data_IF_112795179844
#
_entry.id   IF_112795179844
#
_cell.length_a   1.000
_cell.length_b   1.000
_cell.length_c   1.000
_cell.angle_alpha   90.00
_cell.angle_beta   90.00
_cell.angle_gamma   90.00
#
_symmetry.space_group_name_H-M   'P 1'
#
loop_
_entity.id
_entity.type
_entity.pdbx_description
1 polymer ?
#
# COMPACT_ATOMS: atom_id res chain seq x y z
N UNK A 1 -35.24 22.79 -19.42
CA UNK A 1 -34.36 21.64 -19.10
C UNK A 1 -35.57 20.50 -18.90
N UNK A 2 -35.08 19.05 -19.38
CA UNK A 2 -36.08 18.22 -19.11
C UNK A 2 -35.57 17.38 -18.07
N UNK A 3 -36.05 17.40 -17.11
CA UNK A 3 -35.68 16.73 -16.15
C UNK A 3 -35.85 15.28 -15.97
N UNK A 4 -36.44 14.38 -16.90
CA UNK A 4 -36.54 13.26 -16.76
C UNK A 4 -35.59 12.69 -17.55
N UNK A 5 -35.46 13.36 -18.74
CA UNK A 5 -34.12 12.97 -19.56
C UNK A 5 -32.53 12.91 -18.93
N UNK A 6 -32.92 14.00 -18.19
CA UNK A 6 -31.57 14.14 -17.15
C UNK A 6 -31.26 12.80 -16.04
N UNK A 7 -32.08 12.23 -15.67
CA UNK A 7 -32.27 11.53 -14.83
C UNK A 7 -32.00 10.01 -15.28
N UNK A 8 -32.76 9.44 -16.66
CA UNK A 8 -32.78 8.60 -17.70
C UNK A 8 -30.87 8.75 -17.82
N UNK A 9 -30.32 9.87 -18.31
CA UNK A 9 -28.63 9.87 -18.06
C UNK A 9 -27.68 9.33 -17.26
N UNK A 10 -28.80 9.76 -16.73
CA UNK A 10 -27.75 9.18 -15.11
C UNK A 10 -27.82 7.97 -15.27
N UNK A 11 -29.33 7.38 -14.95
CA UNK A 11 -29.31 5.99 -14.74
C UNK A 11 -28.36 4.95 -15.88
N UNK A 12 -28.74 5.79 -17.11
CA UNK A 12 -28.25 4.86 -17.92
C UNK A 12 -26.59 5.01 -17.64
N UNK A 13 -25.50 6.32 -16.92
CA UNK A 13 -24.38 6.41 -17.19
C UNK A 13 -24.39 5.29 -15.89
N UNK A 14 -24.79 5.26 -14.88
CA UNK A 14 -24.21 4.92 -13.47
C UNK A 14 -24.28 2.81 -13.76
N UNK A 15 -25.33 2.38 -15.07
CA UNK A 15 -25.71 1.18 -15.34
C UNK A 15 -23.97 0.98 -16.15
N UNK A 16 -23.39 2.06 -16.92
CA UNK A 16 -22.34 2.18 -17.54
C UNK A 16 -21.26 1.61 -16.82
N UNK A 17 -21.00 2.28 -15.92
CA UNK A 17 -20.07 2.49 -15.27
C UNK A 17 -19.80 1.44 -14.69
N UNK A 18 -20.98 0.40 -13.54
CA UNK A 18 -20.91 -0.65 -12.95
C UNK A 18 -20.35 -2.02 -14.10
N UNK A 19 -20.68 -1.49 -15.12
CA UNK A 19 -20.61 -2.83 -16.09
C UNK A 19 -19.11 -2.49 -16.86
N UNK A 20 -18.68 -1.31 -17.04
CA UNK A 20 -17.04 -0.70 -17.09
C UNK A 20 -16.28 -1.55 -16.20
N UNK A 21 -16.39 -1.44 -14.70
CA UNK A 21 -15.44 -1.87 -13.96
C UNK A 21 -15.86 -3.38 -13.52
N UNK A 22 -16.77 -3.65 -14.05
CA UNK A 22 -17.07 -5.44 -13.45
C UNK A 22 -16.06 -5.75 -15.12
N UNK A 23 -16.07 -5.53 -16.52
CA UNK A 23 -15.20 -5.64 -17.62
C UNK A 23 -13.80 -5.49 -16.97
N UNK A 24 -13.63 -4.28 -16.73
CA UNK A 24 -12.06 -3.60 -16.27
C UNK A 24 -11.80 -4.83 -15.36
N UNK A 25 -12.41 -5.30 -14.23
CA UNK A 25 -11.67 -6.53 -13.18
C UNK A 25 -11.80 -7.75 -13.83
N UNK A 26 -12.80 -8.44 -15.07
CA UNK A 26 -12.48 -9.77 -15.57
C UNK A 26 -11.20 -9.33 -16.74
N UNK A 27 -10.63 -8.18 -17.57
CA UNK A 27 -9.73 -8.35 -18.49
C UNK A 27 -8.35 -7.86 -17.36
N UNK A 28 -8.40 -7.24 -15.88
CA UNK A 28 -7.35 -7.32 -15.60
C UNK A 28 -6.93 -8.34 -15.07
N UNK A 29 -7.57 -9.50 -14.36
CA UNK A 29 -7.95 -10.53 -14.11
C UNK A 29 -7.36 -11.94 -15.18
N UNK A 30 -7.38 -11.79 -16.15
CA UNK A 30 -7.08 -12.24 -17.37
C UNK A 30 -5.90 -11.75 -17.73
N UNK A 31 -5.59 -10.77 -18.13
CA UNK A 31 -4.19 -10.12 -18.15
C UNK A 31 -2.60 -11.02 -16.97
N UNK A 32 -3.13 -10.86 -15.81
CA UNK A 32 -2.98 -10.87 -14.55
C UNK A 32 -2.44 -13.11 -14.71
N UNK A 33 -3.77 -13.51 -14.65
CA UNK A 33 -3.30 -14.86 -15.04
C UNK A 33 -3.08 -15.35 -16.10
N UNK A 34 -2.72 -14.87 -17.21
CA UNK A 34 -1.96 -15.42 -18.45
C UNK A 34 -0.49 -15.14 -18.08
N UNK A 35 0.09 -14.74 -16.76
CA UNK A 35 1.38 -14.60 -16.93
C UNK A 35 1.82 -15.56 -15.79
N UNK A 36 0.82 -16.37 -15.13
CA UNK A 36 1.03 -17.33 -14.13
C UNK A 36 1.29 -18.28 -14.58
N UNK A 37 2.40 -19.32 -14.53
CA UNK A 37 3.00 -20.21 -14.99
C UNK A 37 1.92 -21.72 -14.99
N UNK A 38 1.46 -22.35 -16.03
CA UNK A 38 0.51 -23.36 -15.55
C UNK A 38 1.06 -24.23 -14.97
N UNK A 39 0.78 -24.94 -14.34
CA UNK A 39 1.21 -26.01 -13.11
C UNK A 39 0.79 -27.29 -13.77
N UNK A 40 1.06 -28.28 -14.81
CA UNK A 40 0.75 -29.19 -15.66
C UNK A 40 0.86 -30.65 -15.13
N UNK A 41 1.28 -30.21 -13.39
CA UNK A 41 1.21 -31.58 -12.58
C UNK A 41 2.52 -32.36 -12.34
N UNK A 42 3.22 -31.72 -13.68
CA UNK A 42 4.68 -32.23 -13.81
C UNK A 42 6.00 -31.37 -13.57
N UNK A 43 5.51 -30.32 -12.97
CA UNK A 43 6.29 -29.30 -11.99
C UNK A 43 7.62 -29.85 -11.21
N UNK A 44 8.51 -30.05 -11.96
CA UNK A 44 9.82 -30.61 -11.34
C UNK A 44 9.69 -30.10 -9.52
N UNK A 45 9.99 -30.92 -8.43
CA UNK A 45 10.02 -30.42 -7.60
C UNK A 45 11.31 -29.31 -7.08
N UNK A 46 12.04 -28.66 -7.95
CA UNK A 46 13.13 -28.03 -7.74
C UNK A 46 12.67 -26.50 -9.09
N UNK A 47 11.52 -26.83 -9.32
CA UNK A 47 10.85 -25.33 -9.72
C UNK A 47 10.10 -24.28 -8.88
N UNK A 48 10.49 -22.93 -9.40
CA UNK A 48 9.43 -21.54 -8.38
C UNK A 48 8.22 -22.30 -8.06
N UNK A 49 7.64 -22.80 -9.06
CA UNK A 49 5.95 -23.64 -8.70
C UNK A 49 6.13 -24.44 -7.75
N UNK A 50 6.99 -25.79 -7.73
CA UNK A 50 7.02 -27.21 -6.86
C UNK A 50 7.88 -26.87 -5.58
N UNK A 51 8.58 -25.27 -5.26
CA UNK A 51 9.21 -25.27 -4.16
C UNK A 51 8.03 -24.32 -3.66
N UNK A 52 7.09 -23.53 -4.37
CA UNK A 52 5.98 -22.97 -3.68
C UNK A 52 4.79 -24.11 -2.94
N UNK A 53 4.58 -24.98 -4.26
CA UNK A 53 3.38 -25.66 -3.52
C UNK A 53 3.89 -26.53 -2.67
N UNK A 54 5.46 -26.92 -2.16
CA UNK A 54 5.97 -27.47 -1.01
C UNK A 54 6.00 -26.82 0.28
N UNK A 55 5.79 -25.76 0.06
CA UNK A 55 6.01 -24.32 0.83
C UNK A 55 4.75 -24.22 2.01
N UNK A 56 3.61 -24.42 0.83
CA UNK A 56 2.50 -23.99 1.12
C UNK A 56 1.70 -25.43 1.93
N UNK A 57 1.95 -26.78 0.98
CA UNK A 57 1.58 -28.13 1.81
C UNK A 57 2.31 -27.90 3.37
N UNK A 58 3.54 -27.71 3.64
CA UNK A 58 3.97 -27.89 5.20
C UNK A 58 3.55 -26.81 5.61
N UNK A 59 2.84 -25.74 5.40
CA UNK A 59 2.34 -24.51 5.81
C UNK A 59 3.54 -23.84 6.57
N UNK A 60 4.54 -23.47 5.56
CA UNK A 60 5.72 -22.97 5.87
C UNK A 60 6.70 -23.37 6.96
N UNK A 61 6.42 -24.04 7.72
CA UNK A 61 7.24 -25.02 8.97
C UNK A 61 8.87 -25.09 8.38
N UNK A 62 8.43 -25.32 7.41
CA UNK A 62 10.25 -25.92 6.87
C UNK A 62 10.89 -24.80 6.03
N UNK A 63 10.81 -23.37 5.94
CA UNK A 63 11.76 -22.46 5.22
C UNK A 63 11.19 -20.96 5.72
N UNK A 64 11.87 -20.52 6.02
CA UNK A 64 11.47 -18.90 6.69
C UNK A 64 11.18 -18.22 5.24
N UNK A 65 10.42 -17.32 5.48
CA UNK A 65 9.60 -16.75 4.23
C UNK A 65 10.72 -15.91 3.22
N UNK A 66 11.59 -15.69 3.96
CA UNK A 66 12.97 -14.46 3.29
C UNK A 66 13.44 -15.87 1.85
N UNK A 67 13.50 -16.89 2.78
CA UNK A 67 14.00 -18.01 2.10
C UNK A 67 13.33 -18.76 0.96
N UNK A 68 12.24 -18.40 0.93
CA UNK A 68 11.35 -19.03 -0.01
C UNK A 68 11.43 -17.89 -1.26
N UNK A 69 11.45 -16.59 -0.73
CA UNK A 69 11.60 -15.09 -1.97
C UNK A 69 12.42 -15.58 -2.53
N UNK A 70 13.67 -15.58 -2.19
CA UNK A 70 14.88 -15.78 -2.18
C UNK A 70 15.08 -17.03 -3.78
N UNK A 71 13.85 -18.17 -3.66
CA UNK A 71 13.85 -19.44 -4.48
C UNK A 71 12.90 -19.17 -5.35
N UNK A 72 11.99 -17.98 -5.29
CA UNK A 72 10.82 -18.51 -6.61
C UNK A 72 10.94 -16.18 -7.10
N UNK A 73 11.88 -15.95 -7.05
CA UNK A 73 12.00 -14.67 -7.55
C UNK A 73 11.29 -14.60 -9.07
N UNK A 74 10.79 -15.08 -9.71
CA UNK A 74 10.63 -14.98 -11.08
C UNK A 74 8.59 -14.99 -10.81
N UNK A 75 8.38 -16.01 -9.63
CA UNK A 75 7.05 -16.02 -9.31
C UNK A 75 6.67 -14.33 -8.44
N UNK A 76 7.89 -14.33 -7.50
CA UNK A 76 7.42 -12.86 -7.16
C UNK A 76 7.01 -11.62 -7.76
N UNK A 77 7.69 -11.63 -8.66
CA UNK A 77 8.00 -10.56 -9.92
C UNK A 77 6.40 -10.71 -10.89
N UNK A 78 5.52 -11.81 -11.16
CA UNK A 78 4.53 -12.29 -11.14
C UNK A 78 3.02 -11.30 -10.50
N UNK A 79 3.33 -11.34 -8.88
CA UNK A 79 2.52 -10.65 -8.20
C UNK A 79 2.40 -9.41 -8.58
N UNK A 80 0.99 -8.34 -8.74
CA UNK A 80 0.96 -7.24 -9.34
C UNK A 80 1.31 -5.94 -8.16
N UNK A 81 1.10 -6.65 -6.65
CA UNK A 81 0.60 -6.14 -5.84
C UNK A 81 0.88 -6.50 -4.35
N UNK A 82 2.55 -6.37 -3.53
CA UNK A 82 2.56 -6.37 -1.55
C UNK A 82 2.24 -5.84 -1.33
N UNK A 83 1.27 -6.13 0.12
CA UNK A 83 0.62 -5.41 1.18
C UNK A 83 1.61 -5.82 2.16
N UNK A 84 3.04 -4.76 2.84
CA UNK A 84 3.55 -5.45 3.91
C UNK A 84 3.76 -4.17 4.90
N UNK A 85 4.20 -4.17 5.69
CA UNK A 85 4.92 -3.24 6.91
C UNK A 85 6.01 -2.86 6.42
N UNK A 86 6.37 -1.70 6.36
CA UNK A 86 7.88 -1.46 6.11
C UNK A 86 8.87 -2.60 6.77
N UNK A 87 9.12 -2.55 8.30
CA UNK A 87 9.59 -3.51 8.81
C UNK A 87 9.44 -4.90 8.21
N UNK A 88 8.46 -5.38 7.44
CA UNK A 88 8.50 -6.91 6.70
C UNK A 88 9.06 -6.43 5.71
N UNK A 89 8.92 -5.64 4.42
CA UNK A 89 9.83 -5.30 3.79
C UNK A 89 10.93 -5.60 3.63
N UNK A 90 12.09 -4.69 4.70
CA UNK A 90 13.15 -4.76 5.20
C UNK A 90 13.60 -6.34 5.50
N UNK A 91 12.58 -6.87 6.33
CA UNK A 91 12.95 -8.31 6.66
C UNK A 91 13.46 -9.52 5.19
N UNK A 92 12.21 -9.34 4.53
CA UNK A 92 11.83 -10.54 3.47
C UNK A 92 12.01 -10.36 1.94
N UNK A 93 11.93 -8.91 1.69
CA UNK A 93 12.53 -7.92 0.29
C UNK A 93 13.79 -7.98 0.61
N UNK A 94 14.83 -8.81 -0.10
CA UNK A 94 16.69 -8.91 -0.64
C UNK A 94 16.74 -7.32 -0.82
N UNK A 95 17.49 -6.92 -0.73
CA UNK A 95 17.78 -5.58 -1.53
C UNK A 95 18.53 -5.65 -2.83
N UNK A 96 18.69 -6.50 -3.16
CA UNK A 96 19.00 -6.88 -4.25
C UNK A 96 18.08 -8.17 -5.37
N UNK A 97 17.04 -7.73 -4.85
CA UNK A 97 15.38 -7.89 -5.45
C UNK A 97 15.21 -6.53 -6.35
N UNK A 98 15.01 -7.18 -7.72
CA UNK A 98 14.74 -5.71 -8.16
C UNK A 98 13.71 -5.25 -8.35
N UNK A 99 13.77 -3.72 -7.89
CA UNK A 99 13.17 -2.39 -7.82
C UNK A 99 11.86 -2.98 -8.11
N UNK A 100 10.60 -2.49 -7.31
CA UNK A 100 9.54 -2.29 -7.74
C UNK A 100 9.16 -1.20 -8.80
N UNK A 101 8.32 -0.76 -9.45
CA UNK A 101 7.92 0.09 -10.13
C UNK A 101 7.16 1.46 -8.98
N UNK A 102 6.55 1.38 -7.84
CA UNK A 102 5.94 1.85 -7.29
C UNK A 102 6.14 1.56 -5.69
N UNK A 103 6.46 2.60 -4.82
CA UNK A 103 5.64 2.06 -4.02
C UNK A 103 4.81 2.83 -3.12
N UNK A 104 3.87 2.85 -2.59
CA UNK A 104 2.87 3.38 -1.84
C UNK A 104 2.99 3.46 -0.31
N UNK A 105 3.10 4.39 0.47
CA UNK A 105 2.84 4.71 1.83
C UNK A 105 1.57 5.21 2.27
N UNK A 106 0.57 4.32 2.65
CA UNK A 106 -0.54 4.65 3.15
C UNK A 106 -0.44 5.22 5.03
N UNK A 107 -0.86 6.23 5.53
CA UNK A 107 -0.93 6.63 6.82
C UNK A 107 0.15 7.19 7.36
N UNK A 108 0.98 7.78 6.07
CA UNK A 108 2.36 8.36 6.53
C UNK A 108 2.79 9.09 7.45
N UNK A 109 1.42 10.03 7.89
CA UNK A 109 1.72 11.01 8.93
C UNK A 109 1.90 9.79 10.33
N UNK A 110 1.69 8.89 10.33
CA UNK A 110 2.23 8.03 11.84
C UNK A 110 3.50 7.21 11.55
N UNK A 111 4.03 7.18 10.52
CA UNK A 111 5.22 6.73 10.01
C UNK A 111 6.40 7.22 9.98
N UNK A 112 7.51 6.63 11.08
CA UNK A 112 8.59 7.39 11.45
C UNK A 112 9.86 7.02 10.42
N UNK A 113 10.24 8.54 9.54
CA UNK A 113 10.95 8.47 7.67
C UNK A 113 12.07 7.73 8.01
N UNK A 114 13.14 6.95 8.97
CA UNK A 114 13.64 5.68 9.64
C UNK A 114 13.43 4.96 9.45
N UNK A 115 12.08 4.19 9.23
CA UNK A 115 11.31 3.14 9.12
C UNK A 115 11.04 2.91 7.69
N UNK A 116 10.77 3.98 6.73
CA UNK A 116 10.19 3.61 5.59
C UNK A 116 11.79 4.18 4.37
N UNK A 117 12.48 4.45 4.79
CA UNK A 117 14.03 4.44 4.13
C UNK A 117 14.25 3.13 3.67
N UNK A 118 13.83 1.66 3.92
CA UNK A 118 14.87 0.57 3.88
C UNK A 118 13.22 0.07 2.30
N UNK A 119 12.38 0.92 2.83
CA UNK A 119 11.30 0.22 1.48
C UNK A 119 11.06 1.58 0.78
N UNK A 120 11.50 2.68 0.55
CA UNK A 120 11.87 3.60 -0.63
C UNK A 120 12.90 2.90 -1.36
N UNK A 121 14.13 2.61 -0.51
CA UNK A 121 15.17 2.40 -1.22
C UNK A 121 14.82 1.29 -2.70
N UNK A 122 13.94 0.42 -2.31
CA UNK A 122 13.11 -1.20 -2.91
C UNK A 122 12.32 -0.46 -4.52
N UNK A 123 11.91 0.55 -4.58
CA UNK A 123 11.06 1.16 -5.20
C UNK A 123 11.97 2.15 -6.46
N UNK A 124 11.27 2.30 -7.49
CA UNK A 124 11.83 3.10 -8.52
C UNK A 124 10.97 4.15 -8.65
N UNK A 125 9.73 4.84 -8.01
CA UNK A 125 9.16 5.94 -7.58
C UNK A 125 7.97 5.77 -6.55
N UNK A 126 7.79 6.56 -5.78
CA UNK A 126 7.21 6.92 -4.50
C UNK A 126 5.76 7.51 -4.50
N UNK A 127 4.78 7.12 -4.01
CA UNK A 127 4.06 7.96 -3.43
C UNK A 127 3.72 7.83 -1.77
N UNK A 128 3.23 8.67 -1.09
CA UNK A 128 3.28 9.52 0.43
C UNK A 128 1.84 9.77 0.44
N UNK A 129 0.85 9.00 0.91
CA UNK A 129 -0.31 9.26 1.60
C UNK A 129 -0.61 9.46 3.17
N UNK A 130 -1.24 10.72 3.37
CA UNK A 130 -1.23 11.10 4.79
C UNK A 130 -1.99 11.64 4.83
N UNK A 131 -2.26 12.35 6.48
CA UNK A 131 -3.37 13.62 6.70
C UNK A 131 -2.01 14.40 7.52
N UNK A 132 -1.64 15.62 7.54
CA UNK A 132 -1.06 16.26 8.35
C UNK A 132 -1.92 16.37 9.35
N UNK A 133 -3.04 16.97 9.50
CA UNK A 133 -3.93 16.75 10.94
C UNK A 133 -4.18 15.93 11.74
N UNK A 134 -3.41 14.63 11.77
CA UNK A 134 -3.68 13.49 12.10
C UNK A 134 -2.48 13.42 13.34
N UNK A 135 -2.66 12.36 14.15
CA UNK A 135 -1.55 12.11 15.53
C UNK A 135 0.10 11.88 14.51
N UNK A 136 0.94 12.94 15.16
CA UNK A 136 2.23 12.31 14.45
C UNK A 136 2.54 10.87 15.25
N UNK A 137 3.97 10.13 14.65
CA UNK A 137 4.16 9.14 14.87
C UNK A 137 4.88 8.81 16.97
N UNK A 138 3.61 8.11 17.26
CA UNK A 138 4.17 8.08 18.86
C UNK A 138 4.73 7.34 19.42
N UNK A 139 5.86 7.41 19.94
CA UNK A 139 6.49 6.82 21.12
C UNK A 139 6.31 5.76 22.13
N UNK A 140 5.27 6.26 22.38
CA UNK A 140 4.63 5.18 23.51
C UNK A 140 4.91 4.11 23.92
N UNK A 141 5.54 3.19 22.65
CA UNK A 141 5.68 2.04 22.70
C UNK A 141 7.31 1.50 22.33
N UNK A 142 8.18 2.69 22.27
CA UNK A 142 9.45 2.79 22.01
C UNK A 142 10.30 2.74 23.25
N UNK A 143 9.31 3.55 24.33
CA UNK A 143 10.06 3.93 25.53
C UNK A 143 10.38 2.87 26.69
N UNK A 144 10.82 1.99 27.08
CA UNK A 144 12.08 1.44 27.47
C UNK A 144 13.11 2.25 28.16
N UNK A 145 13.81 3.50 28.06
CA UNK A 145 14.92 3.87 28.39
C UNK A 145 14.70 5.13 28.61
N UNK A 146 14.00 5.91 28.78
CA UNK A 146 13.89 7.23 28.89
C UNK A 146 15.20 7.76 29.84
N UNK A 147 15.92 7.88 29.23
CA UNK A 147 17.10 8.87 29.95
C UNK A 147 16.57 10.33 30.10
N UNK A 148 15.88 10.93 31.38
CA UNK A 148 15.07 12.08 31.46
C UNK A 148 15.91 13.21 30.75
N UNK A 149 16.94 13.47 30.17
CA UNK A 149 18.14 14.34 30.08
C UNK A 149 17.75 14.75 28.39
N UNK A 150 17.36 14.13 27.67
CA UNK A 150 16.62 13.92 25.87
C UNK A 150 15.34 14.26 26.05
N UNK A 151 14.65 14.53 26.56
CA UNK A 151 12.82 15.08 26.63
C UNK A 151 12.73 16.45 25.02
N UNK A 152 13.75 16.75 24.84
CA UNK A 152 13.65 17.78 24.32
C UNK A 152 13.61 17.72 22.30
N UNK A 153 14.59 16.41 22.16
CA UNK A 153 14.45 15.51 20.69
C UNK A 153 13.91 14.85 19.95
N UNK A 154 12.56 14.15 20.83
CA UNK A 154 11.84 13.29 20.23
C UNK A 154 10.80 13.84 19.38
N UNK A 155 10.54 15.28 18.59
CA UNK A 155 9.38 15.56 17.66
C UNK A 155 9.64 14.34 16.46
N UNK A 156 9.51 13.39 16.80
CA UNK A 156 9.76 12.44 15.59
C UNK A 156 9.34 12.80 14.28
N UNK A 157 9.61 13.66 13.52
CA UNK A 157 9.07 13.77 12.29
C UNK A 157 8.23 12.96 11.55
N UNK A 158 7.13 13.17 11.00
CA UNK A 158 6.78 11.70 10.00
C UNK A 158 7.18 11.86 8.54
N UNK A 159 7.08 10.34 8.27
CA UNK A 159 8.18 10.53 7.03
C UNK A 159 6.57 11.61 5.98
N UNK A 160 5.97 11.61 6.19
CA UNK A 160 4.44 12.80 5.47
C UNK A 160 5.63 14.22 5.48
N UNK A 161 6.25 14.88 7.10
CA UNK A 161 6.18 16.02 7.49
C UNK A 161 7.66 16.55 6.33
N UNK A 162 8.52 15.33 6.39
CA UNK A 162 9.96 15.48 5.89
C UNK A 162 9.68 15.23 4.51
N UNK A 163 8.88 15.13 3.76
CA UNK A 163 8.30 15.12 2.34
C UNK A 163 7.28 16.23 1.91
N UNK A 164 7.05 16.94 2.95
CA UNK A 164 6.55 17.84 3.02
C UNK A 164 7.62 18.95 2.75
N UNK A 165 8.48 18.83 3.93
CA UNK A 165 9.89 19.83 4.05
C UNK A 165 10.44 20.01 2.93
N UNK A 166 11.13 18.88 2.01
CA UNK A 166 11.92 18.74 1.24
C UNK A 166 10.87 19.41 -0.18
N UNK A 167 9.58 19.83 -0.08
CA UNK A 167 8.52 20.36 -1.51
C UNK A 167 8.54 19.74 -2.49
N UNK A 168 8.32 17.99 -2.15
CA UNK A 168 7.60 16.96 -2.74
C UNK A 168 6.63 17.84 -3.24
N UNK A 169 6.11 17.07 -4.81
CA UNK A 169 4.69 17.97 -5.59
C UNK A 169 3.52 17.46 -4.29
N UNK A 170 2.45 18.05 -4.15
CA UNK A 170 1.69 17.36 -3.05
C UNK A 170 0.32 17.69 -4.21
N UNK A 171 -0.73 16.90 -3.75
CA UNK A 171 -2.13 16.85 -4.29
C UNK A 171 -3.06 16.46 -2.61
N UNK A 172 -4.30 17.74 -2.73
CA UNK A 172 -5.20 17.54 -1.73
C UNK A 172 -6.23 17.04 -2.20
N UNK A 173 -7.03 15.52 -1.64
CA UNK A 173 -7.89 14.87 -1.91
C UNK A 173 -9.30 15.76 -1.77
N UNK A 174 -10.30 16.16 -2.40
CA UNK A 174 -11.25 17.20 -2.44
C UNK A 174 -12.66 16.45 -1.94
N UNK A 175 -12.56 14.93 -1.55
CA UNK A 175 -13.44 14.21 -1.02
C UNK A 175 -13.73 13.45 -0.24
N UNK A 176 -14.60 13.41 0.46
CA UNK A 176 -15.03 12.36 1.18
C UNK A 176 -16.29 11.73 0.90
N UNK A 177 -15.92 10.15 1.09
CA UNK A 177 -16.78 8.80 1.08
C UNK A 177 -17.37 7.66 2.19
N UNK A 178 -16.25 8.06 3.13
CA UNK A 178 -16.65 7.09 4.42
C UNK A 178 -17.88 7.94 5.14
N UNK A 179 -17.94 9.60 5.36
CA UNK A 179 -19.20 9.81 5.96
C UNK A 179 -19.68 9.66 5.15
N UNK A 180 -21.37 9.03 5.80
CA UNK A 180 -22.40 8.75 5.09
C UNK A 180 -23.53 9.72 4.96
N UNK A 181 -23.19 10.95 5.64
CA UNK A 181 -23.98 12.32 6.45
C UNK A 181 -22.67 13.67 6.44
N UNK A 182 -23.23 14.90 5.73
CA UNK A 182 -22.44 15.79 5.92
C UNK A 182 -21.96 16.46 7.39
N UNK A 183 -22.84 16.65 7.87
CA UNK A 183 -23.19 17.06 9.05
C UNK A 183 -21.81 15.76 9.90
N UNK A 184 -22.04 15.12 9.86
CA UNK A 184 -20.79 14.05 11.05
C UNK A 184 -19.29 14.23 10.23
N UNK A 185 -18.82 15.16 9.46
CA UNK A 185 -17.47 15.79 8.82
C UNK A 185 -17.58 17.05 8.88
N UNK A 186 -18.54 17.88 9.07
CA UNK A 186 -18.46 19.47 8.86
C UNK A 186 -18.39 20.22 9.87
N UNK A 187 -17.84 19.52 11.70
CA UNK A 187 -16.81 20.35 12.22
C UNK A 187 -15.41 19.95 12.29
N UNK A 188 -15.10 19.32 11.17
CA UNK A 188 -13.95 18.79 11.22
C UNK A 188 -13.11 19.75 10.00
N UNK A 189 -14.31 19.66 9.05
CA UNK A 189 -13.97 20.35 7.70
C UNK A 189 -13.44 21.72 7.81
N UNK A 190 -14.55 22.51 9.13
CA UNK A 190 -14.68 23.80 9.10
C UNK A 190 -13.77 24.24 10.58
N UNK A 191 -13.02 22.99 11.31
CA UNK A 191 -11.91 23.56 11.25
C UNK A 191 -10.44 23.47 11.39
N UNK A 192 -10.36 22.06 10.29
CA UNK A 192 -8.81 21.84 10.33
C UNK A 192 -8.92 21.71 8.57
N UNK A 193 -9.51 21.85 7.97
CA UNK A 193 -9.61 21.72 6.50
C UNK A 193 -10.27 22.48 5.66
N UNK A 194 -10.29 23.76 5.89
CA UNK A 194 -10.45 24.88 5.35
C UNK A 194 -12.00 24.62 4.77
N UNK A 195 -12.90 24.10 5.06
CA UNK A 195 -14.13 23.52 4.31
C UNK A 195 -14.02 22.99 3.21
#
# INVERSE_FOLDING_TARGET
>A
FNGKQYDALIDEYRRTIKEYQRLTMQELAARLSANIPVSDGTSAASSEMGILKKAIKNNGRMMPLRKLFDKIPTLLRRLPCMLMSPISVAQYIDPSFPKFDLVIFDEASQLPTSEAVGTIARGENVVIVGDPKQLPPTSFFTSNRIDEDNSELEDLESLLDDCLAISMPQMYLKWHYRSRHESLIAYSNMKYYDN
#
